data_IF_981370551480
#
_entry.id   IF_981370551480
#
_cell.length_a   1.000
_cell.length_b   1.000
_cell.length_c   1.000
_cell.angle_alpha   90.00
_cell.angle_beta   90.00
_cell.angle_gamma   90.00
#
_symmetry.space_group_name_H-M   'P 1'
#
loop_
_entity.id
_entity.type
_entity.pdbx_description
1 polymer ?
#
# COMPACT_ATOMS: atom_id res chain seq x y z
N UNK A 1 0.14 7.66 8.47
CA UNK A 1 0.05 6.53 7.78
C UNK A 1 2.10 6.22 7.67
N UNK A 2 2.44 5.43 8.05
CA UNK A 2 3.69 5.24 8.06
C UNK A 2 4.49 4.94 6.53
N UNK A 3 5.30 5.67 6.49
CA UNK A 3 6.07 5.93 4.92
C UNK A 3 6.50 4.26 4.64
N UNK A 4 6.42 4.26 3.50
CA UNK A 4 7.11 2.67 2.92
C UNK A 4 8.57 2.19 2.58
N UNK A 5 9.37 1.63 4.00
CA UNK A 5 10.66 1.85 3.92
C UNK A 5 11.26 1.53 2.81
N UNK A 6 10.81 0.94 2.03
CA UNK A 6 11.74 0.93 0.40
C UNK A 6 11.30 1.60 -0.45
N UNK A 7 10.61 2.80 -0.52
CA UNK A 7 10.29 3.72 -1.35
C UNK A 7 11.47 4.95 -1.84
N UNK A 8 12.44 4.52 -0.20
CA UNK A 8 13.73 5.12 -0.41
C UNK A 8 14.54 4.25 -1.47
N UNK A 9 14.26 3.20 -1.98
CA UNK A 9 14.99 2.47 -3.09
C UNK A 9 15.14 2.60 -4.13
N UNK A 10 13.48 3.53 -4.72
CA UNK A 10 13.37 3.60 -5.72
C UNK A 10 13.89 5.27 -6.28
N UNK A 11 14.37 6.02 -4.95
CA UNK A 11 15.12 7.01 -5.29
C UNK A 11 16.71 7.09 -5.17
N UNK A 12 17.28 5.44 -5.21
CA UNK A 12 18.76 5.47 -5.51
C UNK A 12 19.13 5.97 -6.53
N UNK A 13 20.24 6.93 -7.34
CA UNK A 13 20.32 6.79 -9.00
C UNK A 13 21.16 5.68 -9.42
N UNK A 14 21.65 4.37 -8.58
CA UNK A 14 22.17 3.00 -8.98
C UNK A 14 21.00 2.47 -9.72
N UNK A 15 19.38 2.44 -8.97
CA UNK A 15 18.55 1.25 -9.49
C UNK A 15 18.00 2.09 -11.02
N UNK A 16 18.15 3.30 -10.97
CA UNK A 16 18.21 3.85 -12.61
C UNK A 16 18.65 3.54 -13.67
N UNK A 17 19.93 2.51 -13.11
CA UNK A 17 21.26 2.67 -14.76
C UNK A 17 20.79 1.19 -14.58
N UNK A 18 20.01 0.21 -14.31
CA UNK A 18 19.34 -0.70 -15.05
C UNK A 18 18.17 -0.89 -15.70
N UNK A 19 18.59 -1.67 -16.84
CA UNK A 19 17.65 -2.19 -17.97
C UNK A 19 16.42 -1.89 -17.31
N UNK A 20 15.44 -1.24 -18.46
CA UNK A 20 13.71 -0.48 -18.56
C UNK A 20 13.03 -1.79 -18.44
N UNK A 21 12.85 -3.30 -18.32
CA UNK A 21 12.46 -4.33 -18.12
C UNK A 21 12.22 -4.61 -16.60
N UNK A 22 13.61 -4.81 -15.83
CA UNK A 22 13.87 -5.04 -14.65
C UNK A 22 13.37 -3.91 -13.82
N UNK A 23 13.49 -2.38 -14.16
CA UNK A 23 12.84 -1.63 -13.31
C UNK A 23 11.18 -1.74 -13.35
N UNK A 24 11.15 -2.45 -14.39
CA UNK A 24 9.18 -2.37 -14.43
C UNK A 24 8.64 -4.01 -13.77
N UNK A 25 9.81 -4.32 -13.61
CA UNK A 25 9.62 -5.38 -12.47
C UNK A 25 9.40 -5.44 -11.14
N UNK A 26 10.72 -4.49 -10.58
CA UNK A 26 11.20 -3.92 -9.29
C UNK A 26 9.88 -2.95 -9.40
N UNK A 27 8.91 -2.57 -10.33
CA UNK A 27 8.05 -1.34 -9.70
C UNK A 27 6.88 -1.99 -9.37
N UNK A 28 6.68 -3.15 -9.99
CA UNK A 28 5.55 -4.24 -9.66
C UNK A 28 5.80 -4.67 -8.57
N UNK A 29 6.89 -5.29 -7.91
CA UNK A 29 7.13 -6.14 -7.10
C UNK A 29 6.76 -5.38 -5.90
N UNK A 30 7.72 -3.80 -5.96
CA UNK A 30 7.16 -3.38 -4.79
C UNK A 30 5.93 -2.37 -4.59
N UNK A 31 5.22 -2.51 -5.84
CA UNK A 31 3.64 -2.23 -5.68
C UNK A 31 2.96 -3.01 -4.63
N UNK A 32 3.32 -4.24 -5.20
CA UNK A 32 2.63 -5.51 -4.20
C UNK A 32 2.84 -5.49 -2.96
N UNK A 33 4.63 -5.70 -2.38
CA UNK A 33 4.94 -5.50 -1.45
C UNK A 33 4.50 -4.11 -0.50
N UNK A 34 4.27 -2.95 -1.42
CA UNK A 34 3.30 -2.00 -0.19
C UNK A 34 1.85 -2.28 -0.01
N UNK A 35 1.04 -3.09 -1.00
CA UNK A 35 0.10 -2.80 -0.87
C UNK A 35 -0.32 -4.38 0.37
N UNK A 36 0.48 -4.99 0.59
CA UNK A 36 0.58 -6.16 1.46
C UNK A 36 1.01 -5.40 2.47
N UNK A 37 2.37 -4.72 3.09
CA UNK A 37 2.25 -3.62 3.82
C UNK A 37 1.15 -3.13 4.84
N UNK A 38 0.57 -2.17 3.91
CA UNK A 38 -0.65 -1.24 4.18
C UNK A 38 -1.63 -2.34 4.67
N UNK A 39 -2.14 -3.16 4.07
CA UNK A 39 -2.99 -4.51 4.47
C UNK A 39 -2.58 -5.05 6.07
N UNK A 40 -1.72 -5.61 5.86
CA UNK A 40 -0.51 -5.73 7.09
C UNK A 40 -1.21 -5.08 8.72
N UNK A 41 -0.53 -3.79 8.40
CA UNK A 41 -0.89 -2.86 9.14
C UNK A 41 -2.38 -2.54 9.51
N UNK A 42 -3.32 -2.18 8.35
CA UNK A 42 -4.37 -2.25 8.83
C UNK A 42 -5.35 -3.83 9.55
N UNK A 43 -4.55 -4.90 9.26
CA UNK A 43 -5.49 -6.29 9.84
C UNK A 43 -4.81 -6.63 11.03
N UNK A 44 -3.36 -6.22 11.28
CA UNK A 44 -2.60 -5.68 12.63
C UNK A 44 -3.69 -4.73 13.83
N UNK A 45 -3.87 -3.83 13.45
CA UNK A 45 -4.51 -2.72 13.70
C UNK A 45 -6.02 -3.34 14.16
N UNK A 46 -6.34 -3.87 13.08
CA UNK A 46 -7.91 -4.44 13.58
C UNK A 46 -8.42 -5.47 14.15
N UNK A 47 -7.24 -6.66 14.58
CA UNK A 47 -6.76 -7.55 15.54
C UNK A 47 -7.41 -7.07 16.85
N UNK A 48 -6.12 -5.80 16.93
CA UNK A 48 -5.59 -5.21 18.15
C UNK A 48 -7.26 -4.14 18.42
N UNK A 49 -8.14 -3.77 17.61
CA UNK A 49 -9.08 -2.97 17.82
C UNK A 49 -10.39 -3.71 19.03
N UNK A 50 -10.73 -3.15 19.42
CA UNK A 50 -12.22 -3.87 20.17
C UNK A 50 -13.15 -4.07 19.24
N UNK A 51 -14.30 -5.50 19.52
CA UNK A 51 -15.00 -5.90 18.19
C UNK A 51 -16.12 -4.61 18.56
N UNK A 52 -16.32 -3.48 19.27
CA UNK A 52 -17.52 -2.80 19.14
C UNK A 52 -17.01 -1.36 18.06
N UNK A 53 -15.23 -1.36 18.11
CA UNK A 53 -15.20 -0.09 17.10
C UNK A 53 -14.85 -0.64 15.88
N UNK A 54 -14.88 -1.96 15.98
CA UNK A 54 -14.11 -2.76 14.53
C UNK A 54 -15.13 -2.58 13.15
N UNK A 55 -16.34 -2.21 13.39
CA UNK A 55 -17.51 -1.49 13.10
C UNK A 55 -17.37 0.04 12.11
N UNK A 56 -16.65 0.79 12.86
CA UNK A 56 -16.41 1.97 12.80
C UNK A 56 -15.14 1.91 11.46
N UNK A 57 -14.26 1.44 12.13
CA UNK A 57 -12.62 1.29 11.19
C UNK A 57 -12.98 0.31 10.04
N UNK A 58 -13.60 -0.28 9.84
CA UNK A 58 -14.32 -1.00 8.43
C UNK A 58 -15.15 -0.16 7.29
N UNK A 59 -16.07 0.57 8.11
CA UNK A 59 -16.42 1.75 7.18
C UNK A 59 -15.75 2.94 6.82
N UNK A 60 -14.78 3.47 7.81
CA UNK A 60 -13.62 4.36 7.08
C UNK A 60 -12.84 3.83 6.14
N UNK A 61 -12.44 2.49 6.04
CA UNK A 61 -11.27 1.84 5.29
C UNK A 61 -12.30 1.60 4.06
N UNK A 62 -13.86 1.14 3.98
CA UNK A 62 -14.56 0.94 2.76
C UNK A 62 -14.55 2.53 1.93
N UNK A 63 -14.59 3.37 2.91
CA UNK A 63 -15.15 4.70 1.88
C UNK A 63 -13.56 5.10 1.50
N UNK A 64 -12.78 5.13 1.99
CA UNK A 64 -11.18 5.70 1.46
C UNK A 64 -11.40 4.60 -0.06
N UNK A 65 -11.58 3.23 0.05
CA UNK A 65 -11.54 3.07 -1.19
C UNK A 65 -12.67 3.22 -2.25
N UNK A 66 -13.84 3.64 -1.76
CA UNK A 66 -14.73 3.82 -2.67
C UNK A 66 -14.18 5.33 -3.60
N UNK A 67 -13.47 6.33 -2.62
CA UNK A 67 -13.22 7.21 -3.39
C UNK A 67 -11.40 7.11 -4.44
N UNK A 68 -10.78 6.01 -4.29
CA UNK A 68 -10.21 5.87 -5.13
C UNK A 68 -10.78 4.83 -6.36
N UNK A 69 -11.74 4.66 -6.94
CA UNK A 69 -12.36 4.03 -7.37
C UNK A 69 -12.15 5.42 -8.68
N UNK A 70 -11.72 4.86 -9.82
CA UNK A 70 -11.76 5.88 -11.42
C UNK A 70 -13.47 5.71 -11.59
N UNK A 71 -13.66 6.99 -11.89
CA UNK A 71 -14.68 7.15 -12.23
C UNK A 71 -15.02 6.66 -13.86
N UNK A 72 -15.71 5.03 -13.82
CA UNK A 72 -15.82 4.76 -15.36
C UNK A 72 -16.26 5.86 -16.17
N UNK A 73 -15.76 6.45 -16.85
CA UNK A 73 -16.15 6.69 -18.52
C UNK A 73 -16.63 5.70 -18.82
#
# INVERSE_FOLDING_TARGET
MSRFPLDTFLDNPRVRLHDLDTLALLKALLHTARRFWTFSQFHGEYQSTPVWERYAKFSAVARWQEGRRPAKE
#
